data_IF_553165900910
#
_entry.id   IF_553165900910
#
_cell.length_a   1.000
_cell.length_b   1.000
_cell.length_c   1.000
_cell.angle_alpha   90.00
_cell.angle_beta   90.00
_cell.angle_gamma   90.00
#
_symmetry.space_group_name_H-M   'P 1'
#
loop_
_entity.id
_entity.type
_entity.pdbx_description
1 polymer ?
#
# COMPACT_ATOMS: atom_id res chain seq x y z
N UNK A 1 -10.26 -2.73 4.03
CA UNK A 1 -10.45 -3.75 5.04
C UNK A 1 -11.09 -3.57 6.20
N UNK A 2 -10.84 -2.74 6.59
CA UNK A 2 -12.08 -2.66 7.49
C UNK A 2 -13.63 -2.47 7.19
N UNK A 3 -13.64 -1.53 6.13
CA UNK A 3 -14.85 -1.64 5.57
C UNK A 3 -15.97 -2.44 5.10
N UNK A 4 -15.07 -3.38 4.67
CA UNK A 4 -15.24 -5.04 3.89
C UNK A 4 -15.74 -5.73 5.30
N UNK A 5 -15.01 -5.90 6.64
CA UNK A 5 -15.34 -6.35 7.81
C UNK A 5 -16.91 -5.97 8.39
N UNK A 6 -16.96 -5.04 8.03
CA UNK A 6 -18.18 -3.87 8.16
C UNK A 6 -19.49 -4.40 7.88
N UNK A 7 -19.10 -4.40 6.57
CA UNK A 7 -20.25 -4.57 5.03
C UNK A 7 -19.61 -5.27 4.26
N UNK A 8 -19.39 -6.60 4.69
CA UNK A 8 -19.64 -7.90 3.58
C UNK A 8 -20.38 -7.66 2.41
N UNK A 9 -21.68 -8.00 2.74
CA UNK A 9 -22.82 -7.91 1.45
C UNK A 9 -22.24 -6.51 0.33
N UNK A 10 -21.28 -5.48 0.40
CA UNK A 10 -21.31 -4.80 -0.43
C UNK A 10 -19.85 -4.21 -0.67
N UNK A 11 -19.12 -5.55 -0.76
CA UNK A 11 -17.81 -5.67 -1.32
C UNK A 11 -17.59 -7.25 -2.21
N UNK A 12 -17.80 -6.87 -2.95
CA UNK A 12 -17.64 -7.62 -4.22
C UNK A 12 -16.04 -9.16 -4.04
N UNK A 13 -15.01 -8.05 -4.63
CA UNK A 13 -13.82 -8.10 -4.67
C UNK A 13 -12.73 -7.19 -3.75
N UNK A 14 -11.50 -7.76 -3.42
CA UNK A 14 -10.72 -6.73 -2.53
C UNK A 14 -9.38 -6.78 -3.28
N UNK A 15 -8.75 -6.03 -3.81
CA UNK A 15 -7.00 -5.79 -4.47
C UNK A 15 -6.65 -5.09 -3.47
N UNK A 16 -5.00 -5.68 -2.59
CA UNK A 16 -4.32 -5.32 -1.45
C UNK A 16 -3.04 -4.99 -2.43
N UNK A 17 -2.54 -3.75 -2.27
CA UNK A 17 -1.18 -3.84 -2.88
C UNK A 17 -0.37 -2.99 -1.79
N UNK A 18 0.88 -3.51 -1.21
CA UNK A 18 1.65 -2.29 -0.17
C UNK A 18 0.59 -2.15 0.91
N UNK A 19 -0.61 -3.14 1.25
CA UNK A 19 -1.78 -2.75 2.68
C UNK A 19 -1.05 -2.59 3.41
N UNK A 20 -1.83 -1.62 4.55
CA UNK A 20 -1.74 -1.54 6.43
C UNK A 20 -2.76 -2.61 6.65
N UNK A 21 -2.57 -2.74 7.90
CA UNK A 21 -3.64 -3.67 8.33
C UNK A 21 -2.47 -4.87 9.16
N UNK A 22 -1.56 -5.16 8.72
CA UNK A 22 -0.67 -6.25 9.79
C UNK A 22 0.39 -5.30 10.66
N UNK A 23 1.80 -5.64 9.37
CA UNK A 23 2.85 -4.94 9.98
C UNK A 23 3.69 -3.72 8.92
N UNK A 24 3.73 -2.61 8.95
CA UNK A 24 4.65 -1.81 8.20
C UNK A 24 5.61 -0.93 8.50
N UNK A 25 7.04 -0.85 8.02
CA UNK A 25 8.07 -0.08 8.47
C UNK A 25 7.31 1.53 8.54
N UNK A 26 7.34 2.05 8.92
CA UNK A 26 6.95 3.41 9.31
C UNK A 26 7.89 4.12 8.22
N UNK A 27 7.36 5.22 7.50
CA UNK A 27 8.11 5.76 6.50
C UNK A 27 8.57 7.04 7.56
N UNK A 28 9.64 6.14 8.49
CA UNK A 28 10.34 7.04 9.73
C UNK A 28 9.38 8.11 10.50
N UNK A 29 9.62 7.97 11.37
CA UNK A 29 8.82 9.26 12.84
C UNK A 29 8.66 10.44 11.85
N UNK A 30 7.80 11.01 11.91
CA UNK A 30 6.86 12.36 11.28
C UNK A 30 8.31 12.56 10.51
N UNK A 31 7.69 13.93 9.87
CA UNK A 31 8.18 14.81 8.77
C UNK A 31 9.15 15.60 9.31
N UNK A 32 10.38 15.32 10.30
CA UNK A 32 10.91 16.47 10.99
C UNK A 32 11.30 17.93 9.92
N UNK A 33 11.94 17.16 8.48
CA UNK A 33 12.37 18.13 7.51
C UNK A 33 11.54 18.31 6.79
N UNK A 34 10.02 18.45 6.76
CA UNK A 34 9.41 18.47 5.57
C UNK A 34 9.56 19.89 5.31
N UNK A 35 9.92 21.02 5.36
CA UNK A 35 10.59 22.15 4.70
C UNK A 35 11.91 21.92 3.87
N UNK A 36 12.51 20.98 3.81
CA UNK A 36 14.10 20.34 2.57
C UNK A 36 13.21 19.01 1.96
N UNK A 37 13.11 20.03 0.78
CA UNK A 37 12.71 19.16 -0.05
C UNK A 37 13.73 17.79 -0.83
N UNK A 38 14.62 17.84 -0.45
CA UNK A 38 16.18 16.48 -0.68
C UNK A 38 15.83 15.88 0.45
N UNK A 39 15.42 16.45 1.49
CA UNK A 39 14.51 15.04 2.73
C UNK A 39 13.41 14.35 1.65
N UNK A 40 12.18 15.32 1.37
CA UNK A 40 11.18 14.75 0.97
C UNK A 40 11.23 13.91 -0.31
N UNK A 41 12.17 14.03 -1.29
CA UNK A 41 12.78 13.16 -2.55
C UNK A 41 13.20 11.57 -1.94
N UNK A 42 14.31 12.18 -0.94
CA UNK A 42 14.56 10.80 -0.66
C UNK A 42 13.36 9.66 0.04
N UNK A 43 12.56 10.62 0.48
CA UNK A 43 11.56 9.70 1.44
C UNK A 43 10.66 9.08 0.30
N UNK A 44 10.64 9.81 -0.64
CA UNK A 44 9.69 9.82 -1.74
C UNK A 44 10.50 8.21 -2.71
N UNK A 45 11.75 8.53 -2.70
CA UNK A 45 12.27 7.08 -3.60
C UNK A 45 12.50 6.08 -3.14
N UNK A 46 12.38 5.96 -1.28
CA UNK A 46 11.99 5.09 -0.50
C UNK A 46 10.42 4.20 -1.05
N UNK A 47 9.81 4.63 -1.49
CA UNK A 47 8.45 3.85 -1.83
C UNK A 47 9.05 2.77 -3.27
N UNK A 48 9.75 3.37 -3.96
CA UNK A 48 9.64 2.45 -5.43
C UNK A 48 11.25 1.87 -5.23
N UNK A 49 11.71 0.27 -6.47
CA UNK A 49 13.20 0.15 -6.77
C UNK A 49 13.96 0.19 -7.61
N UNK A 50 13.29 1.59 -8.42
CA UNK A 50 13.83 2.18 -9.02
C UNK A 50 13.59 4.13 -8.84
N UNK A 51 14.24 4.48 -7.75
CA UNK A 51 14.56 5.99 -7.40
C UNK A 51 14.14 6.56 -8.51
N UNK A 52 14.24 6.18 -9.73
CA UNK A 52 13.97 7.18 -11.08
C UNK A 52 12.19 7.31 -10.95
N UNK A 53 11.81 6.67 -10.31
CA UNK A 53 9.93 6.59 -10.43
C UNK A 53 10.47 7.70 -9.65
N UNK A 54 10.51 8.11 -8.77
CA UNK A 54 10.27 9.40 -7.88
C UNK A 54 10.81 10.48 -9.02
N UNK A 55 9.63 11.04 -9.65
CA UNK A 55 9.99 12.09 -10.16
C UNK A 55 9.78 13.47 -9.97
N UNK A 56 10.14 14.31 -10.34
CA UNK A 56 10.12 15.64 -10.07
C UNK A 56 8.90 16.19 -9.68
N UNK A 57 7.97 15.75 -10.22
CA UNK A 57 6.29 16.17 -10.48
C UNK A 57 5.71 15.51 -8.93
N UNK A 58 5.82 13.94 -8.56
CA UNK A 58 5.52 13.62 -7.81
C UNK A 58 6.34 13.92 -6.28
N UNK A 59 8.12 14.38 -6.67
CA UNK A 59 8.47 14.91 -5.36
C UNK A 59 7.96 16.49 -4.90
N UNK A 60 7.22 17.06 -5.66
CA UNK A 60 6.79 18.12 -5.63
C UNK A 60 5.62 18.65 -5.34
N UNK A 61 4.63 17.45 -5.67
CA UNK A 61 3.39 17.45 -5.11
C UNK A 61 3.05 17.05 -3.56
N UNK A 62 4.05 15.80 -3.19
CA UNK A 62 3.96 15.29 -2.14
C UNK A 62 4.47 16.56 -1.27
N UNK A 63 5.88 17.21 -1.67
CA UNK A 63 6.47 18.77 -0.96
C UNK A 63 5.32 19.35 -0.76
N UNK A 64 4.45 19.99 -1.68
CA UNK A 64 3.30 20.78 -1.30
C UNK A 64 2.35 19.98 -0.26
N UNK A 65 1.72 18.74 -0.41
CA UNK A 65 0.97 17.69 0.63
C UNK A 65 1.42 18.45 2.22
N UNK A 66 2.91 17.79 2.35
CA UNK A 66 3.39 17.74 3.67
C UNK A 66 3.16 19.17 4.56
N UNK A 67 3.60 20.36 3.56
CA UNK A 67 3.71 21.72 3.84
C UNK A 67 2.27 22.13 3.85
N UNK A 68 1.35 21.52 3.55
CA UNK A 68 0.28 21.99 3.72
C UNK A 68 -0.49 21.72 5.06
N UNK A 69 -0.53 22.76 6.53
CA UNK A 69 -1.03 22.25 7.78
C UNK A 69 -1.93 21.25 7.43
N UNK A 70 -3.73 21.45 6.82
CA UNK A 70 -4.73 20.98 6.83
C UNK A 70 -4.27 19.14 6.26
N UNK A 71 -3.69 19.25 5.04
CA UNK A 71 -3.43 17.84 4.43
C UNK A 71 -2.57 17.01 5.22
N UNK A 72 -1.59 17.47 6.00
CA UNK A 72 -0.27 17.27 7.04
C UNK A 72 -1.30 16.34 7.98
N UNK A 73 -1.84 17.60 8.78
CA UNK A 73 -2.82 16.66 10.16
C UNK A 73 -3.82 15.27 9.44
N UNK A 74 -4.40 15.38 8.68
CA UNK A 74 -5.13 14.70 7.88
C UNK A 74 -4.37 13.04 7.66
N UNK A 75 -3.07 13.80 7.31
CA UNK A 75 -2.03 12.32 7.16
C UNK A 75 -1.64 11.53 8.18
N UNK A 76 -1.26 12.70 9.16
CA UNK A 76 -0.93 11.95 10.74
C UNK A 76 -2.10 11.32 11.18
N UNK A 77 -3.60 11.87 10.75
CA UNK A 77 -4.45 10.81 11.06
C UNK A 77 -5.06 9.60 11.16
N UNK A 78 -4.63 9.74 9.30
CA UNK A 78 -5.27 8.40 8.76
C UNK A 78 -3.75 7.32 9.39
N UNK A 79 -2.47 7.83 9.03
CA UNK A 79 -1.47 6.78 9.82
C UNK A 79 -1.59 6.46 11.29
N UNK A 80 -1.92 7.18 11.96
CA UNK A 80 -2.43 7.02 13.62
C UNK A 80 -3.79 5.60 13.22
N UNK A 81 -4.67 6.21 12.49
CA UNK A 81 -5.88 5.09 12.44
C UNK A 81 -5.33 3.61 12.17
N UNK A 82 -4.27 3.79 11.05
CA UNK A 82 -3.92 2.67 10.69
C UNK A 82 -3.34 1.53 11.39
N UNK A 83 -2.09 2.29 12.18
CA UNK A 83 -1.64 1.86 13.11
C UNK A 83 -1.89 0.76 14.45
N UNK A 84 -3.60 2.14 14.55
CA UNK A 84 -4.63 1.56 15.60
C UNK A 84 -5.15 -0.17 15.16
N UNK A 85 -5.70 -0.61 14.15
CA UNK A 85 -6.22 -1.39 13.33
C UNK A 85 -5.43 -2.38 12.85
N UNK A 86 -4.78 -3.08 13.29
CA UNK A 86 -4.14 -4.46 13.29
C UNK A 86 -5.23 -5.72 13.46
N UNK A 87 -5.52 -5.88 11.85
CA UNK A 87 -6.59 -6.51 11.57
C UNK A 87 -6.36 -7.74 11.85
N UNK A 88 -5.24 -8.48 12.32
CA UNK A 88 -4.67 -9.93 11.82
C UNK A 88 -6.41 -11.14 12.33
N UNK A 89 -6.66 -10.72 13.59
CA UNK A 89 -7.33 -11.87 14.04
C UNK A 89 -8.99 -11.88 12.98
N UNK A 90 -9.33 -10.66 12.87
CA UNK A 90 -10.23 -10.18 11.42
C UNK A 90 -9.67 -10.75 10.31
N UNK A 91 -8.78 -10.89 10.06
CA UNK A 91 -8.71 -11.18 8.39
C UNK A 91 -9.21 -12.32 8.17
N UNK A 92 -9.87 -13.58 8.65
CA UNK A 92 -10.29 -14.80 8.87
C UNK A 92 -11.52 -14.67 8.40
N UNK A 93 -12.63 -13.43 8.82
CA UNK A 93 -13.80 -13.42 8.41
C UNK A 93 -14.34 -12.51 6.99
N UNK A 94 -13.36 -12.42 6.36
CA UNK A 94 -12.83 -11.91 5.00
C UNK A 94 -12.93 -12.83 3.85
N UNK A 95 -14.33 -13.18 3.19
CA UNK A 95 -14.63 -14.47 2.43
C UNK A 95 -14.55 -14.00 1.47
N UNK A 96 -14.66 -12.53 0.63
CA UNK A 96 -14.79 -12.66 -0.16
C UNK A 96 -13.31 -12.38 -1.32
N UNK A 97 -12.75 -12.82 -2.56
CA UNK A 97 -11.91 -13.04 -3.58
C UNK A 97 -11.20 -11.81 -3.05
N UNK A 98 -9.69 -12.10 -2.91
CA UNK A 98 -8.80 -11.15 -2.35
C UNK A 98 -7.48 -11.20 -3.22
N UNK A 99 -7.04 -10.20 -3.95
CA UNK A 99 -5.63 -10.46 -4.79
C UNK A 99 -4.89 -9.44 -4.24
N UNK A 100 -4.05 -10.34 -4.00
CA UNK A 100 -2.64 -9.83 -3.62
C UNK A 100 -1.38 -9.35 -4.53
N UNK A 101 -1.82 -8.21 -4.57
CA UNK A 101 -0.38 -7.92 -5.69
C UNK A 101 0.73 -6.63 -4.95
N UNK A 102 2.02 -7.38 -5.13
CA UNK A 102 2.90 -7.35 -4.66
C UNK A 102 4.27 -7.13 -4.91
N UNK A 103 5.45 -5.74 -4.73
CA UNK A 103 6.53 -5.90 -5.03
C UNK A 103 7.57 -6.73 -3.83
N UNK A 104 8.42 -7.27 -4.85
CA UNK A 104 9.33 -8.45 -4.00
C UNK A 104 10.42 -7.24 -3.06
N UNK A 105 10.90 -5.96 -3.57
CA UNK A 105 11.75 -4.81 -3.15
C UNK A 105 10.64 -3.93 -2.45
N UNK A 106 9.48 -4.32 -1.95
CA UNK A 106 9.04 -3.87 -1.00
C UNK A 106 9.28 -3.00 0.41
N UNK A 107 9.83 -2.27 0.68
CA UNK A 107 11.01 -1.60 1.93
C UNK A 107 9.81 -1.25 3.18
N UNK A 108 8.51 -0.94 2.51
CA UNK A 108 7.81 -0.35 3.25
C UNK A 108 6.71 -1.40 3.81
N UNK A 109 5.89 -2.34 3.08
CA UNK A 109 5.27 -3.43 3.89
C UNK A 109 6.31 -4.81 3.28
N UNK A 110 7.09 -5.15 3.61
CA UNK A 110 8.09 -6.24 3.46
C UNK A 110 7.61 -7.71 2.63
N UNK A 111 7.96 -8.39 1.83
CA UNK A 111 7.43 -9.48 1.48
C UNK A 111 6.50 -10.53 2.24
N UNK A 112 7.28 -10.38 3.58
CA UNK A 112 6.74 -11.15 4.70
C UNK A 112 5.18 -10.84 5.45
N UNK A 113 5.01 -9.38 4.85
CA UNK A 113 3.72 -9.14 5.36
C UNK A 113 2.73 -9.48 3.93
N UNK A 114 3.15 -9.52 2.64
CA UNK A 114 2.44 -10.21 1.77
C UNK A 114 2.10 -11.60 1.93
N UNK A 115 2.53 -12.39 2.40
CA UNK A 115 2.73 -13.65 3.02
C UNK A 115 1.85 -14.21 4.03
N UNK A 116 2.10 -12.83 5.18
CA UNK A 116 1.27 -13.34 6.54
C UNK A 116 -0.74 -12.70 5.97
N UNK A 117 -0.74 -12.01 5.21
CA UNK A 117 -1.73 -11.80 4.51
C UNK A 117 -2.43 -13.25 3.45
N UNK A 118 -1.29 -13.59 3.09
CA UNK A 118 -1.92 -14.66 2.16
C UNK A 118 -2.15 -16.03 3.47
N UNK A 119 -1.72 -15.88 4.28
CA UNK A 119 -1.95 -17.09 5.36
C UNK A 119 -3.16 -16.35 5.73
N UNK A 120 -3.66 -15.53 6.09
CA UNK A 120 -5.23 -15.33 7.18
C UNK A 120 -6.23 -14.84 6.38
N UNK A 121 -6.19 -15.01 4.93
CA UNK A 121 -7.16 -14.38 3.97
C UNK A 121 -7.52 -15.80 3.34
N UNK A 122 -8.84 -16.31 3.64
CA UNK A 122 -8.91 -17.81 3.22
C UNK A 122 -9.01 -17.84 1.85
N UNK A 123 -9.56 -16.81 0.96
CA UNK A 123 -9.89 -16.47 -0.35
C UNK A 123 -8.90 -15.50 -1.06
N UNK A 124 -7.71 -15.76 -0.77
CA UNK A 124 -7.15 -14.87 -1.40
C UNK A 124 -5.50 -15.37 -2.26
N UNK A 125 -5.39 -14.87 -3.84
CA UNK A 125 -4.63 -15.40 -4.61
C UNK A 125 -3.42 -13.82 -4.50
N UNK A 126 -1.67 -14.40 -4.34
CA UNK A 126 -0.84 -13.74 -4.14
C UNK A 126 0.18 -13.71 -5.56
N UNK A 127 -0.09 -12.47 -5.68
CA UNK A 127 1.34 -12.11 -7.08
C UNK A 127 2.28 -11.07 -6.42
N UNK A 128 3.64 -11.87 -7.13
CA UNK A 128 4.98 -11.15 -6.92
C UNK A 128 4.99 -10.71 -7.95
N UNK A 129 5.88 -9.11 -8.06
CA UNK A 129 6.59 -8.10 -9.24
C UNK A 129 8.03 -7.95 -8.87
N UNK A 130 8.33 -8.34 -9.54
CA UNK A 130 9.97 -8.85 -9.56
C UNK A 130 10.48 -7.27 -9.88
N UNK A 131 11.79 -6.63 -9.25
CA UNK A 131 12.34 -4.93 -8.98
C UNK A 131 11.23 -4.16 -9.07
N UNK A 132 10.09 -4.43 -8.05
CA UNK A 132 9.02 -3.13 -7.74
C UNK A 132 9.00 -3.43 -6.60
N UNK A 133 9.27 -1.81 -6.22
CA UNK A 133 8.70 -1.63 -4.43
C UNK A 133 7.17 -1.39 -3.89
N UNK A 134 6.94 -0.59 -3.29
CA UNK A 134 5.87 -0.55 -2.33
C UNK A 134 4.65 -0.23 -3.28
N UNK A 135 4.85 0.17 -5.14
CA UNK A 135 4.17 1.21 -5.54
C UNK A 135 3.11 0.25 -6.99
N UNK A 136 3.27 -1.09 -7.02
CA UNK A 136 3.72 -1.77 -8.56
C UNK A 136 2.73 -1.21 -9.24
N UNK A 137 1.52 -0.19 -9.31
CA UNK A 137 0.53 0.44 -10.23
C UNK A 137 1.46 1.75 -10.64
N UNK A 138 2.30 2.03 -10.05
CA UNK A 138 3.47 3.25 -10.87
C UNK A 138 4.10 3.05 -11.19
N UNK A 139 4.83 1.72 -10.76
CA UNK A 139 6.43 1.48 -11.14
C UNK A 139 6.29 0.34 -12.79
N UNK A 140 5.25 -0.39 -12.61
CA UNK A 140 4.88 -1.60 -13.33
C UNK A 140 3.27 -1.56 -13.88
N UNK A 141 2.43 -0.48 -14.56
CA UNK A 141 1.45 -0.62 -14.81
C UNK A 141 0.91 -1.29 -15.68
N UNK A 142 1.33 -1.88 -16.95
CA UNK A 142 1.60 -2.75 -17.90
C UNK A 142 1.54 -4.05 -17.12
N UNK A 143 2.28 -5.00 -15.87
CA UNK A 143 1.86 -5.77 -15.65
C UNK A 143 1.00 -5.51 -14.31
N UNK A 144 0.61 -4.95 -13.79
CA UNK A 144 -0.09 -4.70 -12.64
C UNK A 144 -1.28 -4.85 -13.41
N UNK A 145 -1.67 -3.76 -14.57
CA UNK A 145 -2.84 -4.19 -15.09
C UNK A 145 -3.68 -5.62 -15.69
N UNK A 146 -2.29 -6.04 -16.05
CA UNK A 146 -2.90 -7.34 -16.46
C UNK A 146 -3.27 -8.47 -15.45
N UNK A 147 -2.62 -8.27 -14.10
CA UNK A 147 -2.73 -9.31 -12.79
C UNK A 147 -4.05 -8.69 -12.15
N UNK A 148 -4.02 -7.54 -12.49
CA UNK A 148 -5.67 -7.03 -12.06
C UNK A 148 -7.01 -7.51 -12.85
N UNK A 149 -6.93 -6.98 -13.77
CA UNK A 149 -7.97 -7.75 -15.16
C UNK A 149 -8.15 -9.06 -14.96
N UNK A 150 -7.17 -9.66 -15.17
CA UNK A 150 -7.01 -11.38 -14.88
C UNK A 150 -8.33 -11.74 -13.56
N UNK A 151 -7.84 -11.28 -12.44
CA UNK A 151 -8.70 -11.76 -11.14
C UNK A 151 -9.58 -11.03 -11.18
N UNK A 152 -9.91 -9.88 -11.85
CA UNK A 152 -11.29 -9.22 -12.07
C UNK A 152 -12.56 -9.96 -12.92
N UNK A 153 -11.75 -10.54 -14.04
CA UNK A 153 -12.42 -11.04 -14.90
C UNK A 153 -12.99 -12.82 -14.30
N UNK A 154 -11.89 -13.19 -13.65
CA UNK A 154 -12.96 -14.61 -12.75
C UNK A 154 -13.56 -13.65 -11.80
N UNK A 155 -14.26 -13.13 -11.47
CA UNK A 155 -14.44 -12.82 -10.05
C UNK A 155 -15.88 -11.33 -10.40
N UNK A 156 -16.23 -10.79 -11.64
CA UNK A 156 -17.26 -10.35 -12.40
C UNK A 156 -18.55 -11.11 -11.90
#
# INVERSE_FOLDING_TARGET
>A
LVYALAHPEHVKTITLTGSSGLFENGMGETYPKRGDKDYIRKKVELTFYDPNSATTELVDEVYNIVNNRLKAVKIIYLAKSAIRHHLGEELKNITQPVCLIWGRNDTITPPMVAEEFKKLLPNSELHWVDKCGHAPMMEVPGEFNVLLSDFLSKHA
#
